data_IF_302022378163
#
_entry.id   IF_302022378163
#
_cell.length_a   1.000
_cell.length_b   1.000
_cell.length_c   1.000
_cell.angle_alpha   90.00
_cell.angle_beta   90.00
_cell.angle_gamma   90.00
#
_symmetry.space_group_name_H-M   'P 1'
#
loop_
_entity.id
_entity.type
_entity.pdbx_description
1 polymer ?
#
# COMPACT_ATOMS: atom_id res chain seq x y z
N UNK A 1 16.78 -38.47 -16.76
CA UNK A 1 16.48 -38.81 -16.03
C UNK A 1 16.17 -37.10 -15.49
N UNK A 2 15.35 -36.41 -14.40
CA UNK A 2 15.37 -35.13 -14.20
C UNK A 2 14.22 -34.19 -14.52
N UNK A 3 13.47 -35.11 -15.21
CA UNK A 3 11.77 -34.85 -15.12
C UNK A 3 11.32 -34.09 -13.89
N UNK A 4 11.39 -35.13 -13.01
CA UNK A 4 10.61 -35.00 -11.49
C UNK A 4 10.88 -33.96 -10.57
N UNK A 5 12.55 -33.54 -11.06
CA UNK A 5 12.58 -31.80 -10.33
C UNK A 5 11.76 -30.92 -10.66
N UNK A 6 12.03 -30.76 -12.20
CA UNK A 6 10.95 -29.58 -12.80
C UNK A 6 9.88 -29.66 -12.80
N UNK A 7 9.51 -30.99 -12.94
CA UNK A 7 7.88 -30.62 -12.23
C UNK A 7 7.36 -29.97 -10.69
N UNK A 8 8.17 -30.92 -10.09
CA UNK A 8 7.82 -30.26 -8.81
C UNK A 8 8.40 -29.09 -8.25
N UNK A 9 9.55 -28.23 -8.87
CA UNK A 9 9.10 -26.94 -8.94
C UNK A 9 8.18 -25.91 -9.40
N UNK A 10 7.50 -26.40 -10.09
CA UNK A 10 6.62 -26.17 -10.89
C UNK A 10 4.86 -25.72 -10.14
N UNK A 11 5.20 -27.12 -9.27
CA UNK A 11 3.79 -27.50 -8.57
C UNK A 11 3.76 -26.67 -7.49
N UNK A 12 4.71 -26.73 -6.93
CA UNK A 12 5.41 -24.93 -5.54
C UNK A 12 5.31 -23.95 -6.29
N UNK A 13 5.34 -23.76 -7.06
CA UNK A 13 5.17 -22.03 -7.64
C UNK A 13 3.69 -22.10 -7.96
N UNK A 14 3.41 -22.69 -8.38
CA UNK A 14 1.94 -22.90 -8.68
C UNK A 14 1.02 -22.70 -6.99
N UNK A 15 1.41 -23.24 -6.12
CA UNK A 15 0.74 -23.30 -4.60
C UNK A 15 0.96 -22.06 -3.99
N UNK A 16 2.42 -21.64 -3.90
CA UNK A 16 2.70 -19.98 -3.84
C UNK A 16 2.32 -18.85 -4.24
N UNK A 17 1.84 -19.09 -5.47
CA UNK A 17 0.69 -18.29 -6.37
C UNK A 17 -0.24 -18.32 -5.49
N UNK A 18 -1.32 -19.51 -5.84
CA UNK A 18 -2.77 -19.52 -5.38
C UNK A 18 -2.49 -18.95 -3.71
N UNK A 19 -1.98 -19.12 -3.41
CA UNK A 19 -1.67 -19.03 -1.62
C UNK A 19 -1.52 -17.03 -1.95
N UNK A 20 -1.30 -16.82 -2.63
CA UNK A 20 -0.81 -15.70 -3.02
C UNK A 20 -2.43 -14.88 -3.31
N UNK A 21 -2.55 -14.89 -4.20
CA UNK A 21 -4.39 -14.53 -5.23
C UNK A 21 -5.19 -14.40 -3.77
N UNK A 22 -5.07 -15.77 -2.94
CA UNK A 22 -6.34 -15.85 -1.68
C UNK A 22 -6.22 -14.56 -0.66
N UNK A 23 -4.65 -14.21 -0.32
CA UNK A 23 -4.49 -13.68 0.28
C UNK A 23 -4.13 -12.11 0.41
N UNK A 24 -3.91 -11.51 -1.05
CA UNK A 24 -3.94 -10.23 -1.69
C UNK A 24 -4.79 -9.63 -1.17
N UNK A 25 -6.23 -9.93 -1.52
CA UNK A 25 -7.12 -9.50 -1.36
C UNK A 25 -7.56 -8.75 0.35
N UNK A 26 -7.15 -9.45 1.66
CA UNK A 26 -6.98 -9.05 2.49
C UNK A 26 -5.95 -8.08 2.99
N UNK A 27 -4.35 -8.29 2.47
CA UNK A 27 -3.46 -7.59 2.58
C UNK A 27 -3.61 -6.20 2.30
N UNK A 28 -4.38 -6.08 0.70
CA UNK A 28 -4.58 -5.28 0.19
C UNK A 28 -5.75 -3.72 0.92
N UNK A 29 -6.58 -4.80 1.25
CA UNK A 29 -7.69 -4.38 1.99
C UNK A 29 -7.39 -3.54 3.27
N UNK A 30 -6.24 -3.77 4.32
CA UNK A 30 -5.94 -3.81 5.26
C UNK A 30 -4.55 -2.44 4.98
N UNK A 31 -3.80 -2.46 4.15
CA UNK A 31 -3.34 -1.62 3.37
C UNK A 31 -4.02 -0.11 3.41
N UNK A 32 -5.13 -0.45 1.93
CA UNK A 32 -6.21 0.31 2.11
C UNK A 32 -6.55 1.45 2.77
N UNK A 33 -6.88 0.87 4.02
CA UNK A 33 -7.14 1.27 5.15
C UNK A 33 -6.45 2.36 5.82
N UNK A 34 -5.08 1.60 6.39
CA UNK A 34 -4.07 2.27 6.85
C UNK A 34 -3.24 3.76 5.72
N UNK A 35 -3.73 3.69 4.64
CA UNK A 35 -3.70 4.72 3.59
C UNK A 35 -4.32 5.76 3.86
N UNK A 36 -5.92 5.32 3.68
CA UNK A 36 -6.81 6.49 3.92
C UNK A 36 -6.42 6.95 5.49
N UNK A 37 -6.68 6.32 6.21
CA UNK A 37 -6.02 7.44 7.77
C UNK A 37 -5.16 7.92 7.47
N UNK A 38 -3.92 7.64 6.78
CA UNK A 38 -3.16 9.00 7.05
C UNK A 38 -3.00 9.70 6.10
N UNK A 39 -3.56 9.81 4.93
CA UNK A 39 -3.90 11.15 4.26
C UNK A 39 -5.16 11.58 4.57
N UNK A 40 -6.13 11.04 5.50
CA UNK A 40 -7.31 12.16 5.98
C UNK A 40 -6.68 12.73 6.73
N UNK A 41 -5.84 12.08 7.80
CA UNK A 41 -5.25 12.93 8.97
C UNK A 41 -4.22 14.25 8.76
N UNK A 42 -3.56 14.01 7.21
CA UNK A 42 -2.86 14.92 7.22
C UNK A 42 -3.27 16.01 6.26
N UNK A 43 -4.21 15.80 5.78
CA UNK A 43 -5.64 16.58 5.33
C UNK A 43 -6.06 17.77 6.26
N UNK A 44 -6.49 16.92 7.59
CA UNK A 44 -6.47 17.63 8.98
C UNK A 44 -5.66 18.17 9.04
N UNK A 45 -4.12 18.07 9.24
CA UNK A 45 -2.90 18.95 9.85
C UNK A 45 -2.98 19.76 8.99
N UNK A 46 -3.06 19.92 7.67
CA UNK A 46 -3.28 20.96 6.89
C UNK A 46 -3.74 21.98 6.59
N UNK A 47 -5.05 21.15 6.86
CA UNK A 47 -6.44 22.46 7.01
C UNK A 47 -6.01 23.07 8.68
N UNK A 48 -5.82 22.60 9.06
CA UNK A 48 -5.10 23.38 10.49
C UNK A 48 -4.41 24.19 10.47
N UNK A 49 -2.56 23.99 9.70
CA UNK A 49 -1.88 24.64 9.65
C UNK A 49 -1.98 26.08 8.33
N UNK A 50 -2.92 25.76 7.15
CA UNK A 50 -2.80 26.21 5.73
C UNK A 50 -4.38 27.24 5.94
N UNK A 51 -5.18 26.54 6.81
CA UNK A 51 -6.87 27.05 6.44
C UNK A 51 -7.39 26.13 5.70
N UNK A 52 -6.73 25.90 4.55
CA UNK A 52 -7.35 25.33 3.09
C UNK A 52 -6.80 24.12 3.14
N UNK A 53 -7.86 23.08 1.90
CA UNK A 53 -6.53 21.31 1.75
C UNK A 53 -6.73 21.82 0.50
N UNK A 54 -5.36 21.51 0.02
CA UNK A 54 -5.05 21.62 -1.59
C UNK A 54 -4.68 20.67 -2.24
N UNK A 55 -5.12 20.62 -3.97
CA UNK A 55 -4.53 19.44 -4.75
C UNK A 55 -3.64 20.41 -5.87
N UNK A 56 -2.18 19.76 -5.91
CA UNK A 56 -1.63 19.77 -6.59
C UNK A 56 -1.66 19.83 -8.67
N UNK A 57 -3.20 18.63 -8.27
CA UNK A 57 -3.55 18.35 -9.85
C UNK A 57 -5.06 18.58 -10.09
N UNK A 58 -4.66 18.93 -11.56
CA UNK A 58 -6.12 19.82 -12.36
C UNK A 58 -7.45 19.11 -12.65
N UNK A 59 -7.09 16.92 -11.97
CA UNK A 59 -8.16 16.09 -11.96
C UNK A 59 -8.90 15.79 -10.74
N UNK A 60 -10.03 15.51 -10.54
CA UNK A 60 -11.02 14.60 -9.73
C UNK A 60 -10.06 13.25 -9.56
N UNK A 61 -9.45 12.96 -9.91
CA UNK A 61 -8.10 11.48 -10.05
C UNK A 61 -7.91 11.61 -8.48
N UNK A 62 -7.67 10.16 -7.67
CA UNK A 62 -7.16 10.30 -7.12
C UNK A 62 -5.77 10.05 -7.02
N UNK A 63 -4.34 10.41 -6.05
CA UNK A 63 -3.15 10.22 -6.57
C UNK A 63 -2.67 10.12 -5.11
N UNK A 64 -2.31 8.64 -5.39
CA UNK A 64 -1.40 8.36 -3.90
C UNK A 64 -0.84 9.04 -3.84
N UNK A 65 -0.55 9.90 -2.38
CA UNK A 65 0.88 10.82 -1.99
C UNK A 65 1.95 10.04 -1.95
N UNK A 66 3.02 10.46 -2.67
CA UNK A 66 4.86 10.25 -2.47
C UNK A 66 5.36 10.09 -1.71
N UNK A 67 5.25 10.86 -1.00
CA UNK A 67 6.25 11.06 0.41
C UNK A 67 5.22 11.51 1.45
N UNK A 68 5.48 10.44 2.67
CA UNK A 68 4.94 10.60 3.81
C UNK A 68 6.17 11.67 5.05
N UNK A 69 5.21 12.07 5.70
CA UNK A 69 5.90 13.29 6.63
C UNK A 69 6.28 12.00 7.75
N UNK A 70 7.74 11.81 7.73
CA UNK A 70 8.36 11.11 8.72
C UNK A 70 8.62 12.13 9.78
N UNK A 71 7.91 11.81 11.34
CA UNK A 71 8.81 12.51 12.68
C UNK A 71 10.36 12.66 12.48
N UNK A 72 11.21 14.16 13.03
CA UNK A 72 12.72 14.30 12.72
C UNK A 72 13.30 13.56 13.67
N UNK A 73 12.17 13.34 15.08
CA UNK A 73 12.97 12.89 16.29
C UNK A 73 11.70 11.77 16.61
N UNK A 74 12.31 10.38 17.02
CA UNK A 74 11.76 9.32 17.18
C UNK A 74 12.07 9.44 18.83
N UNK A 75 10.48 8.65 19.44
CA UNK A 75 10.95 8.28 20.98
C UNK A 75 11.05 6.83 20.88
N UNK A 76 12.55 6.82 21.73
CA UNK A 76 12.94 5.38 21.41
C UNK A 76 12.09 4.76 22.30
#
# INVERSE_FOLDING_TARGET
MNTDVKGMNSELAREKMWSRIHLIPMLTAEEDRDLVRRHLADQAREKALLGTQTSPYNSDKYVRPTYAITPSQVSK
#
